data_IF_121074159584
#
_entry.id   IF_121074159584
#
_cell.length_a   1.000
_cell.length_b   1.000
_cell.length_c   1.000
_cell.angle_alpha   90.00
_cell.angle_beta   90.00
_cell.angle_gamma   90.00
#
_symmetry.space_group_name_H-M   'P 1'
#
loop_
_entity.id
_entity.type
_entity.pdbx_description
1 polymer ?
#
# COMPACT_ATOMS: atom_id res chain seq x y z
N UNK A 1 -16.69 -8.18 4.67
CA UNK A 1 -16.45 -6.56 3.67
C UNK A 1 -16.18 -5.30 4.44
N UNK A 2 -17.52 -4.80 5.64
CA UNK A 2 -17.97 -3.60 5.68
C UNK A 2 -16.77 -2.84 6.78
N UNK A 3 -16.57 -3.99 7.60
CA UNK A 3 -15.28 -3.73 8.71
C UNK A 3 -14.10 -3.38 8.54
N UNK A 4 -13.54 -3.92 7.11
CA UNK A 4 -12.52 -3.76 6.37
C UNK A 4 -12.70 -2.28 5.59
N UNK A 5 -13.65 -1.94 5.52
CA UNK A 5 -14.18 -0.40 4.59
C UNK A 5 -13.83 0.31 5.59
N UNK A 6 -14.93 0.36 6.78
CA UNK A 6 -14.25 1.28 8.06
C UNK A 6 -13.06 1.21 8.76
N UNK A 7 -12.22 0.42 8.64
CA UNK A 7 -10.87 0.52 9.26
C UNK A 7 -10.16 1.36 8.44
N UNK A 8 -10.32 0.94 6.86
CA UNK A 8 -9.93 2.19 6.03
C UNK A 8 -10.25 3.38 5.85
N UNK A 9 -11.49 3.91 6.29
CA UNK A 9 -12.06 5.11 6.54
C UNK A 9 -11.26 5.79 7.43
N UNK A 10 -10.71 5.05 8.55
CA UNK A 10 -10.27 5.60 9.99
C UNK A 10 -8.97 5.92 9.55
N UNK A 11 -8.17 4.96 8.99
CA UNK A 11 -7.28 5.42 8.38
C UNK A 11 -6.71 6.47 7.64
N UNK A 12 -7.35 6.64 6.44
CA UNK A 12 -7.97 7.80 5.68
C UNK A 12 -8.01 9.26 6.33
N UNK A 13 -8.91 8.74 7.96
CA UNK A 13 -9.14 10.34 8.49
C UNK A 13 -7.77 11.10 8.97
N UNK A 14 -7.14 10.14 9.90
CA UNK A 14 -5.97 9.62 10.61
C UNK A 14 -4.59 10.60 10.01
N UNK A 15 -4.52 10.00 8.54
CA UNK A 15 -3.64 10.53 7.94
C UNK A 15 -4.33 12.25 7.25
N UNK A 16 -5.03 12.26 6.77
CA UNK A 16 -5.88 13.77 6.91
C UNK A 16 -5.34 14.78 7.55
N UNK A 17 -5.76 14.03 9.25
CA UNK A 17 -5.23 15.09 10.60
C UNK A 17 -3.83 15.01 11.09
N UNK A 18 -3.27 14.27 10.33
CA UNK A 18 -1.59 14.78 10.69
C UNK A 18 -1.30 15.41 9.28
N UNK A 19 -0.06 16.61 9.94
CA UNK A 19 0.05 17.17 9.09
C UNK A 19 1.51 16.44 8.30
N UNK A 20 1.30 15.26 7.96
CA UNK A 20 2.14 14.54 7.14
C UNK A 20 2.20 14.67 5.62
N UNK A 21 3.80 15.45 5.64
CA UNK A 21 3.96 15.81 4.53
C UNK A 21 3.53 14.69 3.34
N UNK A 22 2.59 15.74 2.44
CA UNK A 22 1.58 14.86 1.68
C UNK A 22 2.12 13.88 1.20
N UNK A 23 1.56 12.77 1.20
CA UNK A 23 1.71 11.02 0.65
C UNK A 23 0.91 11.78 -0.73
N UNK A 24 1.81 11.61 -1.61
CA UNK A 24 1.48 11.76 -3.13
C UNK A 24 0.09 11.03 -3.61
N UNK A 25 -1.24 10.94 -4.38
CA UNK A 25 -2.15 10.51 -4.68
C UNK A 25 -1.38 8.73 -5.20
N UNK A 26 -0.50 8.68 -5.60
CA UNK A 26 0.20 7.45 -5.82
C UNK A 26 0.25 6.32 -4.66
N UNK A 27 1.35 7.14 -3.76
CA UNK A 27 1.27 6.40 -2.81
C UNK A 27 0.50 6.16 -1.96
N UNK A 28 -0.93 7.13 -1.87
CA UNK A 28 -2.14 6.87 -0.91
C UNK A 28 -2.75 5.76 -1.47
N UNK A 29 -2.76 5.30 -2.85
CA UNK A 29 -3.39 4.42 -3.68
C UNK A 29 -2.70 2.95 -3.47
N UNK A 30 -1.46 2.95 -3.69
CA UNK A 30 -0.59 2.01 -3.37
C UNK A 30 -0.50 1.29 -1.75
N UNK A 31 -0.91 2.27 -1.14
CA UNK A 31 -0.77 2.13 0.45
C UNK A 31 -2.31 1.28 1.04
N UNK A 32 -3.11 1.82 0.61
CA UNK A 32 -4.07 1.16 0.77
C UNK A 32 -4.47 0.02 -0.30
N UNK A 33 -4.11 -0.22 -1.37
CA UNK A 33 -4.11 -1.30 -2.19
C UNK A 33 -2.89 -2.64 -1.46
N UNK A 34 -1.57 -2.26 -0.81
CA UNK A 34 -1.18 -3.31 0.07
C UNK A 34 -1.81 -3.83 1.13
N UNK A 35 -2.58 -2.92 1.90
CA UNK A 35 -3.88 -3.06 2.81
C UNK A 35 -4.59 -4.25 2.42
N UNK A 36 -5.43 -3.61 1.39
CA UNK A 36 -6.48 -4.86 1.13
C UNK A 36 -5.51 -6.11 0.33
N UNK A 37 -4.45 -6.08 -0.50
CA UNK A 37 -4.11 -7.52 -0.55
C UNK A 37 -3.56 -8.00 0.20
N UNK A 38 -2.74 -7.66 1.29
CA UNK A 38 -2.64 -8.57 2.25
C UNK A 38 -3.31 -8.77 3.81
N UNK A 39 -5.11 -8.59 3.45
CA UNK A 39 -5.72 -9.01 3.98
C UNK A 39 -6.42 -10.39 3.89
N UNK A 40 -5.70 -10.79 3.12
CA UNK A 40 -6.42 -12.45 2.87
C UNK A 40 -5.44 -13.58 3.41
N UNK A 41 -5.99 -14.34 4.19
CA UNK A 41 -4.75 -15.33 4.65
C UNK A 41 -4.13 -15.77 3.26
N UNK A 42 -4.32 -16.02 2.03
CA UNK A 42 -3.85 -16.45 0.95
C UNK A 42 -2.22 -15.30 0.73
N UNK A 43 -2.65 -14.38 1.14
CA UNK A 43 -1.75 -13.21 0.72
C UNK A 43 -1.01 -12.39 1.82
N UNK A 44 -1.12 -12.95 2.86
CA UNK A 44 -1.10 -12.59 4.63
C UNK A 44 0.73 -12.47 4.29
N UNK A 45 1.51 -13.35 3.67
CA UNK A 45 2.75 -13.57 3.63
C UNK A 45 3.26 -12.06 2.76
N UNK A 46 2.79 -11.64 1.86
CA UNK A 46 2.92 -10.12 1.52
C UNK A 46 2.23 -10.07 -0.31
N UNK A 47 2.61 -8.89 -1.00
CA UNK A 47 2.29 -8.44 -1.80
C UNK A 47 3.50 -8.18 -2.70
N UNK A 48 3.55 -9.07 -4.00
CA UNK A 48 4.99 -8.28 -4.70
C UNK A 48 4.32 -6.63 -5.68
N UNK A 49 5.65 -6.21 -6.36
CA UNK A 49 4.84 -5.00 -6.82
C UNK A 49 4.89 -4.88 -7.81
N UNK A 50 5.10 -6.29 -8.69
CA UNK A 50 4.27 -6.24 -10.25
C UNK A 50 2.61 -6.31 -10.03
N UNK A 51 1.78 -7.53 -9.18
CA UNK A 51 0.74 -7.29 -8.40
C UNK A 51 0.44 -6.02 -7.84
N UNK A 52 0.93 -5.17 -7.31
CA UNK A 52 0.94 -4.02 -7.26
C UNK A 52 0.42 -3.12 -8.45
N UNK A 53 1.11 -3.11 -9.37
CA UNK A 53 1.69 -2.34 -11.08
C UNK A 53 0.18 -2.75 -11.61
N UNK A 54 0.36 -4.00 -11.63
CA UNK A 54 -0.75 -4.14 -12.39
C UNK A 54 -2.48 -3.77 -12.20
N UNK A 55 -2.85 -4.43 -10.82
CA UNK A 55 -3.83 -3.51 -9.75
C UNK A 55 -3.69 -2.03 -10.01
N UNK A 56 -2.73 -1.48 -10.50
CA UNK A 56 -2.90 0.39 -10.43
C UNK A 56 -2.69 0.62 -11.65
N UNK A 57 -2.53 -0.28 -12.76
CA UNK A 57 -2.57 0.14 -14.28
C UNK A 57 -1.34 0.89 -14.67
N UNK A 58 -0.38 1.06 -13.51
CA UNK A 58 1.24 1.30 -13.96
C UNK A 58 2.44 0.59 -14.27
N UNK A 59 3.70 1.48 -14.58
CA UNK A 59 4.88 0.25 -14.88
C UNK A 59 5.18 0.02 -13.82
N UNK A 60 5.84 -1.33 -13.47
CA UNK A 60 6.26 -1.98 -12.65
C UNK A 60 7.22 -1.39 -11.93
N UNK A 61 8.30 -0.58 -12.18
CA UNK A 61 9.44 0.03 -12.18
C UNK A 61 8.59 1.59 -11.52
N UNK A 62 7.48 3.00 -12.10
CA UNK A 62 6.49 3.24 -11.14
C UNK A 62 6.66 2.66 -9.69
N UNK A 63 5.44 1.50 -9.84
CA UNK A 63 4.95 0.99 -8.36
C UNK A 63 6.28 0.84 -7.82
N UNK A 64 7.61 0.23 -7.97
CA UNK A 64 9.06 0.02 -7.71
C UNK A 64 9.11 1.47 -6.65
N UNK A 65 8.93 2.63 -7.29
CA UNK A 65 9.95 3.53 -6.65
C UNK A 65 8.60 3.86 -5.74
N UNK A 66 7.33 4.35 -5.64
CA UNK A 66 6.49 4.09 -5.01
C UNK A 66 6.55 3.76 -3.90
N UNK A 67 6.84 2.39 -3.93
CA UNK A 67 6.84 1.10 -2.72
C UNK A 67 8.14 1.38 -1.79
N UNK A 68 9.24 1.74 -2.79
CA UNK A 68 10.68 2.50 -2.21
C UNK A 68 10.65 3.78 -1.03
N UNK A 69 9.59 4.74 -1.54
CA UNK A 69 9.27 5.89 -0.93
C UNK A 69 8.30 5.90 0.31
N UNK A 70 7.00 5.12 -0.06
CA UNK A 70 6.39 4.23 1.49
C UNK A 70 7.57 3.48 2.46
N UNK A 71 8.20 2.56 1.89
CA UNK A 71 9.13 2.11 2.91
C UNK A 71 10.35 3.34 3.67
N UNK A 72 10.38 3.68 2.75
CA UNK A 72 11.71 4.82 3.51
C UNK A 72 10.91 6.06 4.36
N UNK A 73 9.83 5.50 4.43
CA UNK A 73 8.56 6.47 5.61
C UNK A 73 7.89 5.38 6.21
N UNK A 74 8.40 4.41 6.68
CA UNK A 74 8.16 3.14 7.10
C UNK A 74 6.76 2.86 6.93
N UNK A 75 6.66 2.71 6.15
CA UNK A 75 5.18 2.44 5.93
C UNK A 75 4.17 1.45 5.23
N UNK A 76 5.42 0.58 4.74
CA UNK A 76 5.53 -0.76 4.63
C UNK A 76 6.87 -1.33 4.48
N UNK A 77 7.07 -2.54 4.85
CA UNK A 77 8.18 -3.30 4.90
C UNK A 77 8.28 -4.05 3.56
N UNK A 78 9.61 -4.26 2.76
CA UNK A 78 9.92 -4.95 1.98
C UNK A 78 10.79 -6.04 2.58
N UNK A 79 10.50 -7.13 1.71
CA UNK A 79 11.02 -8.44 2.19
C UNK A 79 11.41 -8.99 0.71
N UNK A 80 12.08 -10.26 0.61
CA UNK A 80 12.70 -10.83 -1.13
C UNK A 80 11.60 -11.34 -0.31
N UNK A 81 11.54 -11.59 -2.11
CA UNK A 81 9.99 -12.46 -2.65
C UNK A 81 10.14 -14.09 -2.25
N UNK A 82 9.71 -14.68 -1.56
CA UNK A 82 9.76 -16.02 -1.58
C UNK A 82 9.59 -16.79 -2.73
N UNK A 83 10.27 -17.95 -3.40
CA UNK A 83 10.57 -18.70 -4.10
C UNK A 83 9.01 -19.70 -4.62
#
# INVERSE_FOLDING_TARGET
>A
HEVRAVISRLRRRILAASEAEDLTLGQSTALARVARETETPATAAGVTTSVLAAAEGVRHQSMTTTVAALAARGLVVRAPDPE
#
